data_IF_409405690464
#
_entry.id   IF_409405690464
#
_cell.length_a   1.000
_cell.length_b   1.000
_cell.length_c   1.000
_cell.angle_alpha   90.00
_cell.angle_beta   90.00
_cell.angle_gamma   90.00
#
_symmetry.space_group_name_H-M   'P 1'
#
loop_
_entity.id
_entity.type
_entity.pdbx_description
1 polymer ?
#
# COMPACT_ATOMS: atom_id res chain seq x y z
N UNK A 1 8.96 21.57 48.54
CA UNK A 1 7.84 21.44 47.16
C UNK A 1 8.13 20.18 47.12
N UNK A 2 7.81 18.76 46.40
CA UNK A 2 8.31 18.14 45.61
C UNK A 2 9.40 17.14 46.20
N UNK A 3 9.93 16.13 46.82
CA UNK A 3 9.11 14.73 46.22
C UNK A 3 10.15 13.79 45.80
N UNK A 4 10.92 12.63 46.69
CA UNK A 4 11.39 11.61 46.65
C UNK A 4 12.39 11.56 45.42
N UNK A 5 13.91 10.66 46.04
CA UNK A 5 14.25 9.43 46.66
C UNK A 5 14.14 8.61 46.31
N UNK A 6 15.29 7.20 46.15
CA UNK A 6 15.04 6.00 45.74
C UNK A 6 15.02 5.63 44.50
N UNK A 7 15.91 5.52 43.54
CA UNK A 7 16.96 4.17 43.99
C UNK A 7 16.60 3.05 43.83
N UNK A 8 16.96 2.27 43.23
CA UNK A 8 17.33 0.87 42.72
C UNK A 8 15.87 -0.03 43.74
N UNK A 9 15.01 -0.88 42.80
CA UNK A 9 14.70 -1.92 43.12
C UNK A 9 14.74 -3.08 42.46
N UNK A 10 15.93 -3.43 42.01
CA UNK A 10 15.99 -4.44 41.35
C UNK A 10 15.04 -5.66 42.35
N UNK A 11 14.18 -6.82 41.06
CA UNK A 11 13.86 -8.04 41.53
C UNK A 11 13.05 -8.34 40.24
N UNK A 12 13.58 -9.64 40.17
CA UNK A 12 12.41 -10.53 39.61
C UNK A 12 11.44 -10.65 38.23
N UNK A 13 11.81 -11.16 37.05
CA UNK A 13 11.98 -11.90 36.67
C UNK A 13 9.85 -13.10 36.25
N UNK A 14 9.91 -13.02 35.17
CA UNK A 14 8.86 -13.69 34.73
C UNK A 14 8.72 -13.37 33.30
N UNK A 15 9.03 -13.94 32.10
CA UNK A 15 9.43 -15.20 31.12
C UNK A 15 8.02 -15.87 31.18
N UNK A 16 8.26 -16.12 29.44
CA UNK A 16 7.50 -16.65 28.92
C UNK A 16 5.46 -17.16 28.85
N UNK A 17 5.10 -16.34 27.39
CA UNK A 17 4.03 -17.58 27.41
C UNK A 17 4.64 -18.00 25.46
N UNK A 18 5.41 -18.90 25.42
CA UNK A 18 5.74 -19.13 23.98
C UNK A 18 3.83 -19.86 23.44
N UNK A 19 3.35 -20.04 22.40
CA UNK A 19 2.52 -21.13 21.45
C UNK A 19 2.48 -20.52 20.04
N UNK A 20 3.38 -21.14 19.16
CA UNK A 20 3.51 -22.69 18.79
C UNK A 20 2.23 -22.82 18.08
N UNK A 21 2.53 -22.58 17.06
CA UNK A 21 1.40 -23.11 15.94
C UNK A 21 2.25 -23.45 14.32
N UNK A 22 3.22 -24.15 14.46
CA UNK A 22 3.54 -24.35 13.31
C UNK A 22 2.43 -25.87 12.98
N UNK A 23 1.89 -25.87 11.68
CA UNK A 23 1.28 -26.46 10.85
C UNK A 23 2.29 -27.01 9.79
N UNK A 24 3.40 -27.59 9.65
CA UNK A 24 3.93 -27.93 8.42
C UNK A 24 3.83 -29.28 8.36
N UNK A 25 2.75 -30.01 7.11
CA UNK A 25 2.97 -31.27 6.75
C UNK A 25 2.91 -31.20 5.09
N UNK A 26 4.69 -31.94 5.19
CA UNK A 26 4.73 -32.22 3.52
C UNK A 26 4.28 -33.64 3.21
N UNK A 27 3.96 -33.79 2.12
CA UNK A 27 4.36 -34.83 1.09
C UNK A 27 3.90 -34.53 -0.37
N UNK A 28 5.19 -34.38 -1.43
CA UNK A 28 4.29 -35.49 -2.61
C UNK A 28 4.54 -36.55 -2.90
N UNK A 29 4.92 -37.35 -4.18
CA UNK A 29 3.53 -37.35 -4.78
C UNK A 29 3.22 -38.52 -5.41
N UNK A 30 2.05 -39.33 -5.34
CA UNK A 30 1.74 -40.29 -6.42
C UNK A 30 1.03 -39.87 -7.35
N UNK A 31 1.36 -40.73 -9.31
CA UNK A 31 0.85 -40.74 -10.20
C UNK A 31 -0.42 -41.60 -9.77
N UNK A 32 -1.57 -41.21 -10.47
CA UNK A 32 -2.60 -41.65 -11.66
C UNK A 32 -3.78 -40.94 -12.01
N UNK A 33 -3.51 -41.05 -13.10
CA UNK A 33 -4.50 -40.61 -14.81
C UNK A 33 -6.04 -41.16 -13.91
N UNK A 34 -6.72 -39.61 -14.27
CA UNK A 34 -7.99 -39.96 -15.02
C UNK A 34 -8.40 -38.54 -15.41
N UNK A 35 -8.92 -38.50 -16.80
CA UNK A 35 -9.79 -37.50 -17.32
C UNK A 35 -11.28 -37.42 -16.52
N UNK A 36 -11.58 -35.87 -16.39
CA UNK A 36 -12.71 -35.51 -15.73
C UNK A 36 -12.76 -34.14 -16.64
N UNK A 37 -13.26 -33.81 -17.72
CA UNK A 37 -13.98 -32.36 -18.57
C UNK A 37 -14.84 -31.83 -17.17
N UNK A 38 -13.97 -30.87 -16.91
CA UNK A 38 -14.81 -29.70 -16.30
C UNK A 38 -14.58 -28.44 -17.62
N UNK A 39 -15.70 -28.23 -18.19
CA UNK A 39 -15.69 -27.20 -18.60
C UNK A 39 -15.59 -25.85 -17.49
N UNK A 40 -14.32 -25.26 -17.68
CA UNK A 40 -14.31 -24.09 -16.94
C UNK A 40 -15.13 -22.87 -17.70
N UNK A 41 -16.10 -22.52 -17.29
CA UNK A 41 -17.01 -21.65 -18.07
C UNK A 41 -15.93 -20.77 -17.80
N UNK A 42 -15.31 -20.01 -19.04
CA UNK A 42 -14.41 -18.49 -19.16
C UNK A 42 -15.00 -17.53 -18.27
N UNK A 43 -14.27 -17.14 -17.17
CA UNK A 43 -14.58 -16.09 -16.67
C UNK A 43 -15.35 -15.01 -17.46
N UNK A 44 -16.99 -14.90 -16.87
CA UNK A 44 -18.00 -14.09 -17.85
C UNK A 44 -16.84 -12.52 -17.99
N UNK A 45 -16.82 -12.03 -19.58
CA UNK A 45 -15.95 -10.47 -19.39
C UNK A 45 -16.68 -9.76 -19.04
N UNK A 46 -16.26 -9.64 -17.82
CA UNK A 46 -17.16 -8.33 -17.21
C UNK A 46 -16.80 -7.10 -17.63
N UNK A 47 -17.56 -6.75 -18.15
CA UNK A 47 -17.80 -4.93 -18.78
C UNK A 47 -16.54 -4.21 -18.41
N UNK A 48 -15.47 -4.43 -19.79
CA UNK A 48 -14.32 -3.88 -19.26
C UNK A 48 -15.39 -2.01 -18.91
N UNK A 49 -15.06 -1.54 -17.76
CA UNK A 49 -14.97 -0.17 -17.08
C UNK A 49 -14.54 0.33 -17.81
N UNK A 50 -15.25 1.35 -18.86
CA UNK A 50 -14.81 2.18 -19.19
C UNK A 50 -14.49 3.41 -18.44
N UNK A 51 -12.95 3.62 -18.45
CA UNK A 51 -12.09 4.43 -17.93
C UNK A 51 -13.21 5.72 -16.76
N UNK A 52 -13.24 5.97 -15.74
CA UNK A 52 -13.84 6.92 -15.56
C UNK A 52 -13.27 8.06 -15.65
N UNK A 53 -14.28 9.16 -16.15
CA UNK A 53 -14.03 10.48 -16.50
C UNK A 53 -13.09 11.02 -14.96
N UNK A 54 -13.60 10.44 -13.97
CA UNK A 54 -13.43 11.13 -12.56
C UNK A 54 -11.79 11.01 -12.34
N UNK A 55 -11.18 9.66 -12.73
CA UNK A 55 -9.62 9.43 -12.39
C UNK A 55 -9.17 9.64 -13.32
N UNK A 56 -9.18 9.99 -14.61
CA UNK A 56 -8.67 10.78 -15.73
C UNK A 56 -8.18 12.22 -14.79
N UNK A 57 -9.36 12.91 -14.48
CA UNK A 57 -9.27 14.26 -14.43
C UNK A 57 -8.57 14.45 -13.05
N UNK A 58 -8.82 13.55 -11.88
CA UNK A 58 -8.18 13.23 -10.69
C UNK A 58 -6.61 13.09 -10.93
N UNK A 59 -5.82 12.35 -12.28
CA UNK A 59 -4.72 12.36 -12.36
C UNK A 59 -4.18 13.30 -12.72
N UNK A 60 -4.47 14.15 -13.90
CA UNK A 60 -4.75 15.34 -13.95
C UNK A 60 -3.85 16.43 -12.89
N UNK A 61 -4.52 16.27 -12.34
CA UNK A 61 -4.57 17.18 -10.93
C UNK A 61 -3.64 17.02 -9.98
N UNK A 62 -3.50 15.55 -9.92
CA UNK A 62 -2.32 15.28 -9.14
C UNK A 62 -0.89 15.12 -10.65
N UNK A 63 -0.59 15.23 -11.41
CA UNK A 63 0.60 15.75 -11.98
C UNK A 63 0.53 17.53 -12.10
N UNK A 64 -0.45 17.99 -12.33
CA UNK A 64 -0.23 19.01 -11.99
C UNK A 64 0.29 19.55 -10.27
N UNK A 65 -0.26 18.74 -9.31
CA UNK A 65 0.55 19.18 -8.03
C UNK A 65 1.88 19.09 -7.81
N UNK A 66 2.31 17.73 -8.62
CA UNK A 66 3.55 16.99 -9.06
C UNK A 66 4.18 18.44 -8.77
N UNK A 67 3.66 19.04 -10.56
CA UNK A 67 4.78 19.91 -11.23
C UNK A 67 4.89 21.60 -10.60
N UNK A 68 3.81 21.76 -9.52
CA UNK A 68 3.34 23.16 -8.63
C UNK A 68 4.71 22.71 -7.32
N UNK A 69 5.18 21.26 -7.01
CA UNK A 69 5.53 21.14 -6.37
C UNK A 69 5.02 20.88 -4.60
N UNK A 70 3.74 20.50 -4.64
CA UNK A 70 2.28 20.28 -3.63
C UNK A 70 2.57 18.76 -3.48
N UNK A 71 3.50 18.54 -2.97
CA UNK A 71 3.57 16.93 -3.06
C UNK A 71 2.61 16.12 -2.03
N UNK A 72 2.42 17.12 -1.12
CA UNK A 72 1.37 16.20 0.08
C UNK A 72 -0.09 16.40 -0.74
N UNK A 73 -0.50 17.39 -1.38
CA UNK A 73 -1.63 17.27 -2.14
C UNK A 73 -1.38 16.04 -3.25
N UNK A 74 -0.47 16.16 -3.60
CA UNK A 74 -0.60 14.65 -4.60
C UNK A 74 -0.64 13.63 -4.02
N UNK A 75 0.05 13.08 -3.06
CA UNK A 75 0.00 11.98 -2.17
C UNK A 75 -1.62 11.86 -1.81
N UNK A 76 -2.06 12.61 -1.19
CA UNK A 76 -3.06 12.83 -0.96
C UNK A 76 -4.56 12.44 -1.78
N UNK A 77 -4.20 13.16 -2.83
CA UNK A 77 -4.96 12.85 -4.16
C UNK A 77 -5.13 11.25 -4.67
N UNK A 78 -4.00 11.03 -4.74
CA UNK A 78 -3.63 9.44 -4.99
C UNK A 78 -3.93 8.14 -3.97
N UNK A 79 -3.95 8.93 -2.33
CA UNK A 79 -4.48 8.15 -1.65
C UNK A 79 -6.24 7.63 -1.43
N UNK A 80 -6.57 8.69 -1.91
CA UNK A 80 -7.63 9.29 -1.97
C UNK A 80 -8.63 8.42 -2.96
N UNK A 81 -7.82 8.17 -3.93
CA UNK A 81 -8.40 7.58 -5.47
C UNK A 81 -8.17 5.68 -5.24
N UNK A 82 -6.97 5.74 -4.07
CA UNK A 82 -6.78 4.10 -3.88
C UNK A 82 -7.82 3.86 -2.82
N UNK A 83 -8.63 4.71 -1.78
CA UNK A 83 -9.99 4.73 -0.93
C UNK A 83 -11.45 4.74 -1.45
N UNK A 84 -11.05 5.07 -2.58
CA UNK A 84 -12.55 5.56 -3.23
C UNK A 84 -13.33 4.01 -3.65
N UNK A 85 -12.13 3.12 -3.30
CA UNK A 85 -12.18 1.68 -3.37
C UNK A 85 -13.16 1.56 -4.98
N UNK A 86 -13.16 2.13 -6.00
CA UNK A 86 -13.17 2.21 -7.59
C UNK A 86 -11.99 1.54 -8.44
N UNK A 87 -12.33 0.33 -9.32
CA UNK A 87 -12.05 -0.44 -10.56
C UNK A 87 -11.61 0.16 -11.35
N UNK A 88 -9.97 0.09 -11.40
CA UNK A 88 -9.86 0.96 -12.65
C UNK A 88 -9.53 0.13 -13.58
N UNK A 89 -9.54 0.89 -14.77
CA UNK A 89 -9.48 -0.10 -15.80
C UNK A 89 -7.58 -0.27 -16.42
N UNK A 90 -7.58 -1.19 -16.97
CA UNK A 90 -5.92 -1.81 -16.94
C UNK A 90 -5.20 0.14 -17.86
N UNK A 91 -5.69 0.45 -18.15
CA UNK A 91 -4.95 1.77 -18.80
C UNK A 91 -4.75 2.59 -17.83
N UNK A 92 -5.96 3.27 -16.62
CA UNK A 92 -5.82 3.96 -15.90
C UNK A 92 -5.56 3.44 -14.23
N UNK A 93 -5.10 2.08 -14.38
CA UNK A 93 -4.44 1.03 -13.10
C UNK A 93 -2.78 1.58 -13.53
N UNK A 94 -2.91 1.76 -14.46
CA UNK A 94 -1.15 2.06 -15.02
C UNK A 94 -0.87 2.88 -15.03
N UNK A 95 -1.69 4.27 -15.36
CA UNK A 95 -1.45 5.45 -14.94
C UNK A 95 -0.87 5.69 -13.68
N UNK A 96 -2.32 5.35 -12.70
CA UNK A 96 -2.26 5.59 -11.26
C UNK A 96 -0.84 5.08 -10.73
N UNK A 97 -0.41 3.71 -10.93
CA UNK A 97 0.69 3.01 -10.45
C UNK A 97 1.94 4.35 -10.81
N UNK A 98 1.97 4.39 -12.12
CA UNK A 98 2.65 5.51 -12.46
C UNK A 98 3.19 6.84 -11.59
N UNK A 99 1.65 7.25 -11.62
CA UNK A 99 1.93 8.45 -10.80
C UNK A 99 1.80 8.54 -9.21
N UNK A 100 1.92 7.30 -8.71
CA UNK A 100 2.57 6.66 -7.21
C UNK A 100 3.63 6.85 -7.35
N UNK A 101 4.47 6.07 -8.25
CA UNK A 101 6.10 6.04 -8.34
C UNK A 101 6.27 7.41 -8.50
N UNK A 102 6.12 8.37 -9.19
CA UNK A 102 6.57 9.12 -9.71
C UNK A 102 6.46 10.42 -8.60
N UNK A 103 5.36 10.49 -8.12
CA UNK A 103 4.97 10.99 -6.58
C UNK A 103 5.88 10.85 -5.45
N UNK A 104 6.43 9.37 -5.56
CA UNK A 104 7.12 8.65 -4.27
C UNK A 104 8.82 9.29 -4.39
N UNK A 105 8.93 9.38 -5.76
CA UNK A 105 10.24 9.46 -6.14
C UNK A 105 10.76 10.80 -6.39
N UNK A 106 10.00 11.52 -6.85
CA UNK A 106 10.15 13.18 -6.53
C UNK A 106 10.13 13.83 -5.05
N UNK A 107 9.36 13.51 -4.38
CA UNK A 107 8.91 13.58 -3.26
C UNK A 107 9.83 13.09 -1.84
N UNK A 108 10.77 11.84 -2.21
CA UNK A 108 11.98 11.31 -2.13
C UNK A 108 12.99 12.29 -1.91
N UNK A 109 13.30 13.07 -3.23
CA UNK A 109 14.14 13.95 -3.92
C UNK A 109 14.35 15.28 -2.74
N UNK A 110 13.00 15.28 -3.16
CA UNK A 110 12.60 16.87 -2.14
C UNK A 110 12.45 17.05 -0.77
N UNK A 111 12.52 15.72 -0.27
CA UNK A 111 12.38 15.55 1.12
C UNK A 111 14.09 15.35 1.52
N UNK A 112 15.01 14.93 0.75
CA UNK A 112 16.27 14.78 0.50
C UNK A 112 16.86 16.55 1.09
N UNK A 113 16.28 17.22 0.02
CA UNK A 113 16.68 18.71 0.10
C UNK A 113 15.97 19.46 1.37
N UNK A 114 15.51 18.44 2.55
CA UNK A 114 14.58 19.23 3.37
C UNK A 114 13.48 19.59 3.46
N UNK A 115 12.24 19.46 2.23
CA UNK A 115 10.96 20.26 2.24
C UNK A 115 10.45 19.17 2.67
N UNK A 116 9.00 20.21 4.14
CA UNK A 116 8.80 19.09 5.12
C UNK A 116 6.97 18.83 4.02
N UNK A 117 7.06 19.07 3.10
CA UNK A 117 5.46 18.61 2.08
C UNK A 117 6.11 17.45 1.77
N UNK A 118 7.30 17.28 1.18
CA UNK A 118 7.53 15.86 0.65
C UNK A 118 7.75 15.19 1.15
N UNK A 119 8.32 15.68 2.92
CA UNK A 119 8.83 14.47 3.89
C UNK A 119 7.51 13.89 4.75
N UNK A 120 6.43 14.26 4.48
CA UNK A 120 4.76 14.55 4.69
C UNK A 120 4.06 13.21 3.85
N UNK A 121 4.51 13.74 2.13
CA UNK A 121 3.95 12.78 1.09
C UNK A 121 5.13 11.74 1.18
N UNK A 122 5.99 11.45 1.22
CA UNK A 122 6.46 9.87 1.73
C UNK A 122 6.32 8.95 2.79
N UNK A 123 5.85 9.85 3.60
CA UNK A 123 5.65 8.94 4.94
C UNK A 123 3.75 8.56 4.42
N UNK A 124 2.71 9.55 4.35
CA UNK A 124 1.57 9.26 3.11
C UNK A 124 1.47 7.93 2.47
N UNK A 125 2.51 7.89 1.47
CA UNK A 125 2.78 6.52 0.51
C UNK A 125 3.04 5.53 1.34
N UNK A 126 4.02 5.66 2.10
CA UNK A 126 4.97 4.31 2.83
C UNK A 126 3.39 3.83 3.55
N UNK A 127 2.77 4.63 4.82
CA UNK A 127 1.92 4.44 5.59
C UNK A 127 0.76 3.63 4.99
N UNK A 128 0.36 4.05 3.19
CA UNK A 128 -0.57 3.10 2.62
C UNK A 128 -0.28 1.87 2.13
N UNK A 129 1.52 1.87 1.64
CA UNK A 129 1.68 0.46 1.44
C UNK A 129 1.84 -0.66 2.08
N UNK A 130 2.40 -0.28 3.74
CA UNK A 130 2.33 -1.76 4.70
C UNK A 130 1.36 -2.33 4.94
N UNK A 131 0.06 -1.99 4.43
CA UNK A 131 -1.32 -2.73 4.50
C UNK A 131 -1.82 -3.69 3.32
#
# INVERSE_FOLDING_TARGET
>A
MASRAHQVFALASLAVILSSACSRKEKPPEVSSQSAQTTNAAPADAPASAGSPELKASLANVHSSLKGGSFDDAAAQLLKMRASGQEFSQKDGAAYREALSEAYSRALEAASKGDPRAKAAVQMIRAAGSR
#
